data_IF_612817090563
#
_entry.id   IF_612817090563
#
_cell.length_a   1.000
_cell.length_b   1.000
_cell.length_c   1.000
_cell.angle_alpha   90.00
_cell.angle_beta   90.00
_cell.angle_gamma   90.00
#
_symmetry.space_group_name_H-M   'P 1'
#
loop_
_entity.id
_entity.type
_entity.pdbx_description
1 polymer ?
#
# COMPACT_ATOMS: atom_id res chain seq x y z
N UNK A 1 -7.31 -7.68 19.53
CA UNK A 1 -5.46 -7.54 19.23
C UNK A 1 -5.26 -6.09 20.50
N UNK A 2 -4.26 -6.16 20.90
CA UNK A 2 -3.75 -5.41 21.73
C UNK A 2 -3.07 -4.48 21.12
N UNK A 3 -3.18 -2.81 21.05
CA UNK A 3 -2.33 -1.72 20.17
C UNK A 3 -0.61 -1.72 20.68
N UNK A 4 0.03 -1.55 20.17
CA UNK A 4 1.74 -1.55 20.71
C UNK A 4 1.92 0.49 20.66
N UNK A 5 1.54 0.23 19.60
CA UNK A 5 1.64 1.91 19.80
C UNK A 5 0.02 2.83 19.20
N UNK A 6 0.12 3.83 19.60
CA UNK A 6 -0.94 4.35 19.49
C UNK A 6 -0.75 6.14 19.41
N UNK A 7 -1.32 7.15 18.30
CA UNK A 7 -1.50 8.26 18.53
C UNK A 7 -3.16 8.72 18.73
N UNK A 8 -2.88 9.81 19.46
CA UNK A 8 -4.08 10.51 19.37
C UNK A 8 -4.11 12.10 19.42
N UNK A 9 -4.71 12.95 18.26
CA UNK A 9 -4.62 14.00 18.02
C UNK A 9 -3.52 14.35 17.62
N UNK A 10 -2.83 13.70 17.12
CA UNK A 10 -0.89 14.11 16.54
C UNK A 10 -1.22 15.13 15.29
N UNK A 11 -0.46 16.27 15.97
CA UNK A 11 -0.14 17.07 14.92
C UNK A 11 1.41 17.31 14.60
N UNK A 12 2.12 17.16 13.42
CA UNK A 12 3.15 17.91 12.94
C UNK A 12 3.20 19.51 12.14
N UNK A 13 4.17 20.16 12.63
CA UNK A 13 4.53 21.76 11.86
C UNK A 13 5.69 22.03 11.02
N UNK A 14 5.90 22.28 10.18
CA UNK A 14 7.29 22.64 9.87
C UNK A 14 7.01 24.07 9.58
N UNK A 15 7.62 24.96 10.39
CA UNK A 15 6.90 26.23 10.12
C UNK A 15 5.59 26.35 9.87
N UNK A 16 4.78 27.24 9.11
CA UNK A 16 3.63 27.67 8.90
C UNK A 16 2.56 26.55 8.08
N UNK A 17 3.85 25.37 7.81
CA UNK A 17 3.15 23.93 7.00
C UNK A 17 2.79 22.61 7.68
N UNK A 18 1.44 22.31 7.68
CA UNK A 18 0.94 21.33 8.37
C UNK A 18 1.18 20.07 7.90
N UNK A 19 2.67 19.49 8.41
CA UNK A 19 2.87 18.10 7.31
C UNK A 19 1.75 16.76 8.43
N UNK A 20 1.52 16.71 9.42
CA UNK A 20 0.49 15.84 9.68
C UNK A 20 -0.63 16.41 10.59
N UNK A 21 -1.82 15.90 10.21
CA UNK A 21 -3.14 16.28 11.20
C UNK A 21 -3.59 14.68 11.76
N UNK A 22 -3.30 13.76 12.15
CA UNK A 22 -4.21 12.43 12.68
C UNK A 22 -4.00 12.33 13.86
N UNK A 23 -6.13 12.50 13.70
CA UNK A 23 -6.71 12.60 14.95
C UNK A 23 -6.63 11.01 15.87
N UNK A 24 -6.46 10.00 15.18
CA UNK A 24 -6.00 8.43 15.58
C UNK A 24 -5.33 7.58 14.70
N UNK A 25 -4.86 6.82 15.35
CA UNK A 25 -3.88 5.66 14.65
C UNK A 25 -3.71 4.69 15.90
N UNK A 26 -4.20 3.34 15.67
CA UNK A 26 -3.52 2.48 16.11
C UNK A 26 -2.35 1.10 15.57
N UNK A 27 -1.59 0.70 16.30
CA UNK A 27 -0.70 -0.53 15.49
C UNK A 27 -0.61 -1.26 16.42
N UNK A 28 -1.60 -2.64 16.26
CA UNK A 28 -2.26 -3.65 17.07
C UNK A 28 -0.51 -4.88 16.86
N UNK A 29 -0.47 -5.33 17.93
CA UNK A 29 0.72 -6.57 18.29
C UNK A 29 0.69 -7.62 17.02
N UNK A 30 1.47 -7.53 16.48
CA UNK A 30 2.21 -8.80 15.77
C UNK A 30 1.28 -8.46 14.07
N UNK A 31 0.52 -7.59 14.02
CA UNK A 31 0.22 -7.30 12.36
C UNK A 31 1.55 -6.44 11.58
N UNK A 32 1.28 -6.41 10.50
CA UNK A 32 1.71 -5.49 9.70
C UNK A 32 1.01 -4.46 9.01
N UNK A 33 1.19 -3.02 9.23
CA UNK A 33 0.44 -1.89 8.88
C UNK A 33 1.80 -1.35 7.93
N UNK A 34 0.59 -1.49 6.64
CA UNK A 34 1.32 -0.41 5.38
C UNK A 34 0.44 1.02 5.76
N UNK A 35 1.70 1.95 5.64
CA UNK A 35 1.12 3.32 5.05
C UNK A 35 1.48 3.87 3.56
N UNK A 36 0.04 4.54 2.86
CA UNK A 36 0.59 4.59 1.55
C UNK A 36 0.28 5.92 1.50
N UNK A 37 0.55 6.71 0.18
CA UNK A 37 0.25 7.45 -0.17
C UNK A 37 1.04 8.33 -0.92
N UNK A 38 0.74 9.12 -1.78
CA UNK A 38 1.85 10.57 -2.73
C UNK A 38 3.13 10.92 -1.80
N UNK A 39 4.32 11.08 -2.99
CA UNK A 39 5.33 11.67 -2.23
C UNK A 39 4.82 12.95 -1.49
N UNK A 40 5.16 13.53 -0.16
CA UNK A 40 4.79 14.46 0.88
C UNK A 40 3.63 14.66 1.41
N UNK A 41 3.28 13.39 1.53
CA UNK A 41 1.99 13.05 2.25
C UNK A 41 2.62 13.04 3.46
N UNK A 42 3.52 13.39 3.81
CA UNK A 42 4.01 13.16 5.39
C UNK A 42 4.22 11.55 5.98
N UNK A 43 4.40 10.53 5.13
CA UNK A 43 4.35 9.11 5.42
C UNK A 43 6.03 9.02 6.25
N UNK A 44 7.12 9.61 5.77
CA UNK A 44 8.04 9.57 6.32
C UNK A 44 7.83 10.18 7.81
N UNK A 45 7.39 11.46 7.75
CA UNK A 45 7.21 12.34 9.32
C UNK A 45 6.31 11.37 10.19
N UNK A 46 5.11 10.53 9.57
CA UNK A 46 4.33 9.67 10.90
C UNK A 46 5.30 8.88 11.08
N UNK A 47 5.88 8.20 10.46
CA UNK A 47 7.09 6.79 10.64
C UNK A 47 8.02 7.77 11.90
N UNK A 48 8.47 8.68 11.42
CA UNK A 48 9.36 9.19 12.77
C UNK A 48 9.09 9.74 14.07
N UNK A 49 7.61 9.95 13.91
CA UNK A 49 6.43 10.37 15.28
C UNK A 49 6.15 8.88 15.74
N UNK A 50 5.81 8.01 15.01
CA UNK A 50 5.62 6.30 15.71
C UNK A 50 7.18 5.91 16.29
N UNK A 51 8.47 6.12 16.10
CA UNK A 51 9.89 5.86 16.17
C UNK A 51 10.29 6.78 17.34
N UNK A 52 9.58 7.69 18.03
CA UNK A 52 9.98 8.52 18.81
C UNK A 52 11.13 9.20 18.58
N UNK A 53 11.32 9.56 16.83
CA UNK A 53 12.33 10.29 16.50
C UNK A 53 12.03 11.57 16.75
N UNK A 54 10.87 12.13 16.34
CA UNK A 54 10.58 12.77 16.27
C UNK A 54 9.14 13.46 17.03
N UNK A 55 9.20 14.74 18.03
CA UNK A 55 7.94 15.17 18.87
C UNK A 55 6.67 15.71 17.95
N UNK A 56 5.76 15.09 18.31
CA UNK A 56 4.84 16.02 18.05
C UNK A 56 4.28 17.62 18.12
N UNK A 57 3.78 18.26 17.45
CA UNK A 57 3.33 20.16 17.80
C UNK A 57 2.01 19.59 19.38
N UNK A 58 1.47 18.84 18.95
CA UNK A 58 -0.08 18.87 19.55
C UNK A 58 0.00 17.31 19.50
N UNK A 59 -0.98 16.82 20.76
CA UNK A 59 -1.35 15.28 20.59
C UNK A 59 -0.18 14.43 21.60
N UNK A 60 -0.77 13.11 21.48
CA UNK A 60 0.12 12.22 22.09
C UNK A 60 0.96 10.58 21.94
N UNK A 61 1.46 10.38 21.84
CA UNK A 61 2.35 9.28 21.39
C UNK A 61 2.03 8.53 22.60
N UNK A 62 1.21 7.19 22.25
CA UNK A 62 1.69 5.51 23.17
C UNK A 62 2.50 4.55 23.20
N UNK A 63 3.39 4.08 24.27
CA UNK A 63 3.73 2.58 23.63
C UNK A 63 3.48 1.82 24.91
N UNK A 64 2.84 0.82 23.99
CA UNK A 64 2.22 0.03 25.21
C UNK A 64 1.02 0.70 25.87
N UNK A 65 0.33 1.21 25.66
CA UNK A 65 -0.78 2.32 26.34
C UNK A 65 -0.29 2.89 27.44
N UNK A 66 1.23 2.83 27.27
CA UNK A 66 1.65 4.75 28.15
C UNK A 66 2.20 5.63 27.48
N UNK A 67 1.78 7.06 27.51
CA UNK A 67 2.01 8.07 26.84
C UNK A 67 4.06 8.58 26.97
N UNK A 68 4.62 8.44 25.50
CA UNK A 68 5.95 8.80 25.60
C UNK A 68 6.21 9.88 24.85
N UNK A 69 6.91 10.69 25.44
CA UNK A 69 7.59 11.72 24.49
C UNK A 69 8.95 11.40 24.05
N UNK A 70 8.76 11.84 22.85
CA UNK A 70 10.22 11.47 21.95
C UNK A 70 11.61 12.26 23.02
N UNK A 71 11.81 12.76 23.21
CA UNK A 71 12.76 13.53 24.69
C UNK A 71 13.34 12.28 25.33
N UNK A 72 12.56 11.46 25.98
CA UNK A 72 12.53 10.89 27.01
C UNK A 72 12.31 9.25 26.67
N UNK A 73 11.62 9.08 25.88
CA UNK A 73 11.47 7.76 24.91
C UNK A 73 12.76 7.11 24.81
N UNK A 74 13.84 6.76 25.63
CA UNK A 74 15.23 5.77 24.83
C UNK A 74 14.94 4.61 25.17
N UNK A 75 14.06 4.08 26.32
CA UNK A 75 13.68 2.82 26.83
C UNK A 75 12.71 2.11 25.71
N UNK A 76 11.83 3.11 25.22
CA UNK A 76 10.98 2.16 24.23
C UNK A 76 11.62 2.53 22.74
N UNK A 77 12.32 3.39 22.26
CA UNK A 77 12.82 3.26 21.12
C UNK A 77 14.19 2.19 21.03
N UNK A 78 14.97 1.83 22.43
CA UNK A 78 15.29 0.09 22.52
C UNK A 78 15.14 -0.59 22.27
N UNK A 79 13.50 -0.83 22.29
CA UNK A 79 12.85 -1.83 21.86
C UNK A 79 12.35 -1.78 20.63
N UNK A 80 12.48 -0.88 19.90
CA UNK A 80 12.12 -0.84 18.71
C UNK A 80 13.80 -0.53 17.80
N UNK A 81 13.14 -1.52 16.03
CA UNK A 81 14.16 -1.51 15.03
C UNK A 81 13.54 0.11 14.56
N UNK A 82 14.58 0.51 12.87
CA UNK A 82 14.10 1.62 11.77
C UNK A 82 15.32 0.78 10.73
N UNK A 83 14.66 0.75 9.73
CA UNK A 83 15.15 0.86 8.52
C UNK A 83 15.11 1.95 7.56
N UNK A 84 15.65 2.88 6.95
CA UNK A 84 15.39 3.64 6.41
C UNK A 84 15.27 3.80 4.29
N UNK A 85 14.96 4.53 3.66
CA UNK A 85 15.24 4.48 2.50
C UNK A 85 16.31 3.74 2.48
N UNK A 86 17.35 4.34 2.41
CA UNK A 86 18.94 3.89 2.46
C UNK A 86 19.42 3.16 3.45
N UNK A 87 20.38 1.72 2.96
CA UNK A 87 20.58 0.98 4.36
C UNK A 87 21.51 1.75 5.36
N UNK A 88 22.22 2.27 4.91
CA UNK A 88 23.06 3.13 5.54
C UNK A 88 24.10 2.10 6.98
N UNK A 89 24.50 1.52 5.53
CA UNK A 89 25.27 0.13 6.48
C UNK A 89 26.77 1.39 7.34
N UNK A 90 27.15 0.78 8.45
CA UNK A 90 28.42 1.28 8.77
C UNK A 90 29.31 0.56 8.02
N UNK A 91 31.08 1.13 8.37
CA UNK A 91 32.25 1.11 7.50
C UNK A 91 32.42 -0.84 8.50
N UNK A 92 33.06 -1.26 7.64
CA UNK A 92 33.09 -2.71 8.41
C UNK A 92 32.56 -4.14 7.28
N UNK A 93 32.83 -5.05 8.19
CA UNK A 93 31.98 -6.18 7.56
C UNK A 93 30.52 -6.59 7.86
N UNK A 94 29.85 -7.86 7.27
CA UNK A 94 27.95 -7.60 6.98
C UNK A 94 27.99 -8.51 8.92
N UNK A 95 29.05 -9.10 9.06
CA UNK A 95 28.68 -9.37 10.78
C UNK A 95 29.29 -8.41 11.74
N UNK A 96 29.78 -7.11 11.26
CA UNK A 96 29.93 -6.16 12.02
C UNK A 96 28.72 -5.38 12.04
N UNK A 97 28.08 -4.95 11.26
CA UNK A 97 27.08 -4.13 11.15
C UNK A 97 25.76 -4.91 11.84
N UNK A 98 25.54 -6.49 11.06
CA UNK A 98 24.51 -7.26 12.18
C UNK A 98 24.70 -7.07 13.62
N UNK A 99 26.14 -7.41 13.79
CA UNK A 99 26.40 -7.81 15.55
C UNK A 99 26.05 -6.03 16.38
N UNK A 100 26.31 -5.19 15.20
CA UNK A 100 26.35 -3.28 15.97
C UNK A 100 25.28 -3.35 17.06
N UNK A 101 24.66 -3.67 16.89
CA UNK A 101 23.13 -3.32 18.28
C UNK A 101 23.46 -3.98 19.42
N UNK A 102 23.44 -5.35 18.80
CA UNK A 102 23.90 -6.49 19.83
C UNK A 102 25.16 -6.43 20.90
N UNK A 103 26.17 -5.89 19.89
CA UNK A 103 27.47 -5.36 21.26
C UNK A 103 26.70 -4.08 21.89
N UNK A 104 25.88 -2.83 21.27
CA UNK A 104 25.71 -1.72 22.16
C UNK A 104 24.63 -1.74 23.20
N UNK A 105 24.18 -3.37 22.96
CA UNK A 105 23.10 -3.86 24.06
C UNK A 105 24.39 -4.89 25.32
N UNK A 106 25.06 -5.00 25.00
CA UNK A 106 26.08 -6.03 26.23
C UNK A 106 25.77 -7.05 25.66
N UNK A 107 24.98 -8.23 24.54
CA UNK A 107 25.20 -9.28 24.04
C UNK A 107 26.36 -10.04 24.30
N UNK A 108 26.96 -11.14 25.05
CA UNK A 108 27.89 -11.90 25.24
C UNK A 108 28.39 -12.02 23.65
N UNK A 109 29.77 -12.43 23.20
CA UNK A 109 29.88 -12.65 21.91
C UNK A 109 29.44 -14.19 21.29
N UNK A 110 29.13 -15.11 22.06
CA UNK A 110 28.41 -16.26 21.19
C UNK A 110 27.05 -16.31 21.02
N UNK A 111 26.69 -15.95 22.07
CA UNK A 111 24.76 -15.27 21.56
C UNK A 111 24.72 -14.37 20.09
N UNK A 112 25.80 -13.04 20.54
CA UNK A 112 25.55 -12.24 19.59
C UNK A 112 26.04 -13.11 18.00
N UNK A 113 26.98 -13.96 17.78
CA UNK A 113 27.65 -14.83 16.83
C UNK A 113 26.17 -15.35 16.24
N UNK A 114 25.99 -16.55 17.36
CA UNK A 114 24.54 -17.03 17.08
C UNK A 114 23.32 -16.60 16.56
N UNK A 115 22.98 -15.51 17.33
CA UNK A 115 22.14 -15.01 16.54
C UNK A 115 22.03 -13.95 14.91
N UNK A 116 23.40 -13.23 15.32
CA UNK A 116 23.61 -13.26 13.63
C UNK A 116 23.62 -14.00 12.32
N UNK A 117 24.34 -15.45 12.95
CA UNK A 117 24.62 -16.24 11.41
C UNK A 117 22.97 -16.96 11.62
N UNK A 118 22.07 -17.31 12.56
CA UNK A 118 20.43 -17.58 12.02
C UNK A 118 19.99 -16.45 11.06
N UNK A 119 20.18 -14.35 11.50
CA UNK A 119 19.43 -13.66 10.36
C UNK A 119 20.41 -13.92 8.96
N UNK A 120 21.69 -14.06 9.13
CA UNK A 120 22.39 -13.92 7.87
C UNK A 120 21.47 -15.20 7.08
N UNK A 121 21.16 -16.37 7.38
CA UNK A 121 20.66 -17.43 6.91
C UNK A 121 19.81 -17.45 6.99
N UNK A 122 18.32 -16.96 7.45
CA UNK A 122 17.18 -16.74 6.86
C UNK A 122 17.10 -15.57 5.53
N UNK A 123 17.69 -14.49 5.36
CA UNK A 123 17.78 -14.05 4.51
C UNK A 123 18.89 -14.21 3.29
N UNK A 124 19.00 -15.61 3.06
CA UNK A 124 20.30 -16.27 2.27
C UNK A 124 21.43 -15.18 1.82
N UNK A 125 21.89 -14.51 3.01
CA UNK A 125 23.25 -13.90 3.09
C UNK A 125 24.76 -14.36 3.59
N UNK A 126 24.38 -15.77 4.10
CA UNK A 126 25.30 -16.11 5.06
C UNK A 126 26.85 -16.23 4.66
N UNK A 127 26.61 -16.59 3.46
CA UNK A 127 28.22 -16.36 2.55
C UNK A 127 28.88 -15.12 2.67
N UNK A 128 28.11 -13.81 2.89
CA UNK A 128 28.62 -12.71 2.56
C UNK A 128 29.23 -12.36 3.87
N UNK A 129 29.16 -13.00 5.28
CA UNK A 129 29.12 -12.97 6.32
C UNK A 129 30.76 -11.63 6.88
N UNK A 130 31.93 -12.08 6.03
CA UNK A 130 33.31 -11.58 5.87
C UNK A 130 33.08 -10.56 4.74
N UNK A 131 32.58 -10.20 4.17
CA UNK A 131 32.52 -8.79 3.02
C UNK A 131 32.15 -8.01 3.73
N UNK A 132 32.89 -6.77 3.02
CA UNK A 132 32.62 -5.44 3.27
C UNK A 132 31.52 -4.91 3.09
N UNK A 133 30.88 -4.05 3.72
CA UNK A 133 29.49 -3.87 3.37
C UNK A 133 29.32 -2.76 2.34
N UNK A 134 30.49 -1.56 1.91
CA UNK A 134 30.83 -0.74 0.72
C UNK A 134 30.84 -1.87 -0.42
N UNK A 135 30.89 -3.25 -0.94
CA UNK A 135 31.03 -3.96 -1.77
C UNK A 135 29.69 -4.59 -2.28
N UNK A 136 28.84 -4.20 -1.43
CA UNK A 136 27.43 -4.90 -1.28
C UNK A 136 26.47 -4.38 -2.32
N UNK A 137 25.92 -5.32 -3.22
CA UNK A 137 24.82 -4.74 -4.40
C UNK A 137 23.33 -3.87 -3.41
N UNK A 138 22.93 -3.44 -4.17
CA UNK A 138 21.78 -2.30 -3.59
C UNK A 138 21.06 -3.77 -2.50
N UNK A 139 20.18 -4.75 -3.50
CA UNK A 139 19.61 -5.91 -2.53
C UNK A 139 20.38 -6.57 -1.62
N UNK A 140 21.94 -7.08 -1.89
CA UNK A 140 22.06 -7.20 -0.34
C UNK A 140 22.16 -6.42 0.38
N UNK A 141 23.05 -4.81 0.29
CA UNK A 141 23.04 -3.95 1.81
C UNK A 141 21.51 -4.07 2.38
N UNK A 142 20.38 -3.90 1.31
CA UNK A 142 18.89 -4.09 2.12
C UNK A 142 18.65 -5.44 3.19
N UNK A 143 19.08 -6.22 2.56
CA UNK A 143 19.24 -7.95 3.24
C UNK A 143 19.92 -7.69 4.77
N UNK A 144 21.25 -6.57 4.55
CA UNK A 144 22.10 -7.03 5.39
C UNK A 144 21.57 -5.98 6.54
N UNK A 145 21.10 -4.67 6.30
CA UNK A 145 20.09 -3.97 7.14
C UNK A 145 18.81 -4.26 7.85
N UNK A 146 18.15 -4.88 6.76
CA UNK A 146 16.92 -5.59 7.41
C UNK A 146 17.46 -6.67 8.77
N UNK A 147 18.28 -7.46 8.36
CA UNK A 147 19.19 -8.25 9.60
C UNK A 147 19.76 -7.59 10.67
N UNK A 148 20.15 -6.49 10.04
CA UNK A 148 20.91 -5.46 11.58
C UNK A 148 19.39 -5.51 12.56
N UNK A 149 18.26 -4.93 11.84
CA UNK A 149 17.48 -4.26 12.79
C UNK A 149 16.32 -5.82 13.61
N UNK A 150 16.51 -6.90 12.52
CA UNK A 150 15.32 -8.41 13.28
C UNK A 150 16.03 -8.97 14.07
N UNK A 151 17.90 -9.03 14.35
CA UNK A 151 18.52 -9.40 14.79
C UNK A 151 18.54 -8.82 16.70
N UNK A 152 17.85 -7.36 16.83
CA UNK A 152 17.27 -7.02 17.79
C UNK A 152 16.41 -7.68 18.40
N UNK A 153 15.33 -8.29 18.00
CA UNK A 153 14.19 -9.11 18.45
C UNK A 153 12.90 -7.44 18.54
N UNK A 154 12.76 -6.66 17.98
CA UNK A 154 12.32 -5.59 17.74
C UNK A 154 11.04 -5.72 18.31
N UNK A 155 10.45 -4.93 19.83
CA UNK A 155 9.05 -5.02 19.56
C UNK A 155 8.12 -4.18 18.71
N UNK A 156 8.74 -3.71 18.23
CA UNK A 156 7.87 -2.68 16.71
C UNK A 156 9.00 -2.38 15.44
N UNK A 157 9.15 -2.86 14.32
CA UNK A 157 9.82 -2.74 13.20
C UNK A 157 9.25 -1.17 12.28
N UNK A 158 10.25 -0.52 12.48
CA UNK A 158 9.96 0.54 11.09
C UNK A 158 10.46 0.98 9.89
N UNK A 159 9.32 0.92 8.74
CA UNK A 159 10.71 0.54 7.16
C UNK A 159 9.80 1.67 6.69
N UNK A 160 10.78 2.71 6.38
CA UNK A 160 10.82 3.56 5.89
C UNK A 160 11.23 3.16 3.53
N UNK A 161 10.41 2.82 3.11
CA UNK A 161 10.63 3.08 1.82
C UNK A 161 11.52 1.65 1.43
N UNK A 162 11.36 0.42 2.36
CA UNK A 162 12.62 -0.80 2.38
C UNK A 162 12.77 -1.04 0.74
N UNK A 163 11.71 -1.22 -0.15
CA UNK A 163 12.03 -1.91 -1.48
C UNK A 163 12.37 -0.52 -2.51
N UNK A 164 12.67 0.57 -2.35
CA UNK A 164 12.56 1.71 -3.59
C UNK A 164 13.86 1.61 -4.32
N UNK A 165 14.81 1.37 -2.88
CA UNK A 165 16.16 1.35 -4.09
C UNK A 165 16.78 0.12 -4.86
N UNK A 166 16.06 -1.02 -4.82
CA UNK A 166 16.11 -2.15 -5.78
C UNK A 166 15.22 -2.29 -6.70
N UNK A 167 16.32 -2.81 -7.72
CA UNK A 167 16.31 -3.80 -9.09
C UNK A 167 14.92 -4.40 -9.12
N UNK A 168 13.63 -4.53 -9.64
CA UNK A 168 12.69 -5.32 -9.91
C UNK A 168 13.06 -6.80 -9.45
N UNK A 169 14.14 -7.38 -9.61
CA UNK A 169 14.52 -8.60 -9.42
C UNK A 169 14.58 -8.96 -7.72
N UNK A 170 15.42 -8.30 -7.47
CA UNK A 170 15.95 -8.05 -6.12
C UNK A 170 14.60 -7.75 -5.43
N UNK A 171 14.00 -6.87 -5.83
CA UNK A 171 12.21 -6.54 -5.08
C UNK A 171 11.39 -7.87 -4.89
N UNK A 172 11.50 -8.51 -6.00
CA UNK A 172 10.37 -9.20 -6.60
C UNK A 172 10.72 -10.57 -5.83
N UNK A 173 11.90 -10.89 -5.14
CA UNK A 173 12.38 -11.91 -4.36
C UNK A 173 12.31 -11.34 -2.93
N UNK A 174 12.68 -10.47 -2.49
CA UNK A 174 13.16 -9.89 -1.08
C UNK A 174 11.28 -9.43 -0.57
N UNK A 175 10.23 -9.12 -1.08
CA UNK A 175 9.03 -8.88 -0.67
C UNK A 175 8.61 -10.10 0.29
N UNK A 176 8.27 -11.34 -0.59
CA UNK A 176 7.71 -12.69 -0.25
C UNK A 176 8.34 -13.05 0.67
N UNK A 177 10.03 -12.68 0.83
CA UNK A 177 10.90 -13.36 1.60
C UNK A 177 10.25 -12.27 3.11
N UNK A 178 10.90 -11.30 3.38
CA UNK A 178 10.39 -10.91 4.49
C UNK A 178 9.16 -10.81 4.90
N UNK A 179 8.11 -10.78 4.09
CA UNK A 179 6.41 -11.43 4.16
C UNK A 179 6.29 -12.64 4.93
N UNK A 180 7.65 -13.42 4.72
CA UNK A 180 7.05 -14.96 5.66
C UNK A 180 8.27 -14.96 6.80
N UNK A 181 9.04 -14.27 6.68
CA UNK A 181 9.84 -13.81 8.19
C UNK A 181 8.96 -13.15 9.05
N UNK A 182 8.11 -12.12 8.79
CA UNK A 182 7.20 -11.07 9.51
C UNK A 182 6.03 -11.85 9.90
N UNK A 183 5.64 -12.53 9.10
CA UNK A 183 4.21 -13.29 9.59
C UNK A 183 4.99 -14.92 10.31
N UNK A 184 5.76 -15.33 10.16
CA UNK A 184 6.35 -16.66 10.97
C UNK A 184 6.73 -16.33 12.79
N UNK A 185 7.40 -14.99 12.65
CA UNK A 185 7.89 -14.50 13.84
C UNK A 185 7.06 -13.33 13.95
N UNK A 186 5.61 -12.90 13.83
CA UNK A 186 4.69 -12.14 14.54
C UNK A 186 5.16 -10.72 14.62
N UNK A 187 6.36 -9.97 13.52
CA UNK A 187 6.78 -9.19 14.17
C UNK A 187 5.43 -7.60 13.86
N UNK A 188 5.45 -7.28 14.93
CA UNK A 188 4.95 -5.99 14.66
C UNK A 188 5.45 -4.92 14.20
N UNK A 189 4.82 -4.36 12.60
CA UNK A 189 5.59 -3.86 11.46
C UNK A 189 4.48 -2.83 10.92
N UNK A 190 5.35 -1.42 11.08
CA UNK A 190 4.62 0.05 10.34
C UNK A 190 6.10 -0.16 8.97
N UNK A 191 5.50 -0.10 7.84
CA UNK A 191 6.60 0.22 6.93
C UNK A 191 5.38 1.40 5.91
N UNK A 192 6.46 2.63 5.34
CA UNK A 192 5.80 3.41 4.47
C UNK A 192 6.14 3.31 3.47
N UNK A 193 5.44 3.22 2.10
CA UNK A 193 5.56 3.10 0.80
C UNK A 193 4.49 3.61 0.02
N UNK A 194 5.23 4.17 -1.32
CA UNK A 194 4.22 4.22 -2.12
C UNK A 194 3.56 3.29 -3.44
N UNK A 195 4.49 2.28 -3.32
CA UNK A 195 3.72 1.01 -4.26
C UNK A 195 2.48 0.50 -3.53
N UNK A 196 1.81 0.05 -4.36
CA UNK A 196 0.36 -0.21 -4.12
C UNK A 196 0.89 -1.70 -3.71
N UNK A 197 1.35 -1.76 -4.90
CA UNK A 197 1.41 -3.97 -4.77
C UNK A 197 2.33 -4.69 -3.61
N UNK A 198 3.14 -3.53 -2.90
CA UNK A 198 3.95 -3.76 -1.93
C UNK A 198 3.02 -3.98 -1.09
N UNK A 199 2.21 -2.82 -0.47
CA UNK A 199 1.47 -2.81 0.48
C UNK A 199 0.13 -3.62 0.68
N UNK A 200 0.00 -4.07 -0.69
CA UNK A 200 -0.89 -5.65 -0.79
C UNK A 200 -0.82 -6.67 -0.57
N UNK A 201 1.06 -6.83 -1.13
CA UNK A 201 1.54 -8.22 -0.81
C UNK A 201 2.16 -8.45 1.12
N UNK A 202 2.03 -7.18 1.58
CA UNK A 202 2.42 -7.44 2.49
C UNK A 202 1.72 -7.09 4.12
N UNK A 203 0.80 -6.56 3.70
CA UNK A 203 -0.20 -5.81 4.86
C UNK A 203 -1.22 -6.56 5.43
N UNK A 204 -1.27 -6.72 6.50
CA UNK A 204 -3.11 -6.79 6.82
C UNK A 204 -3.73 -5.81 6.75
N UNK A 205 -3.08 -4.60 7.31
CA UNK A 205 -4.14 -3.01 7.24
C UNK A 205 -3.33 -2.25 6.69
N UNK A 206 -3.70 -1.13 5.86
CA UNK A 206 -3.35 -0.33 4.98
C UNK A 206 -4.08 1.23 5.91
N UNK A 207 -3.45 2.16 6.03
CA UNK A 207 -3.38 3.60 5.94
C UNK A 207 -2.98 4.39 4.82
N UNK A 208 -4.57 4.64 4.52
CA UNK A 208 -4.05 5.93 3.25
C UNK A 208 -4.24 7.07 3.47
N UNK A 209 -2.45 7.61 3.56
CA UNK A 209 -2.13 8.98 3.79
C UNK A 209 -2.13 10.00 2.64
N UNK A 210 -2.80 11.17 2.70
CA UNK A 210 -2.65 12.05 2.11
C UNK A 210 -3.04 13.02 2.56
N UNK A 211 -2.25 14.44 2.18
CA UNK A 211 -2.10 15.95 2.52
C UNK A 211 -2.12 15.86 4.16
N UNK A 212 -1.11 14.95 4.97
CA UNK A 212 -0.84 15.17 6.38
C UNK A 212 -2.15 14.01 6.96
N UNK A 213 -3.34 13.39 6.47
CA UNK A 213 -4.64 13.08 7.07
C UNK A 213 -4.34 11.55 6.30
N UNK A 214 -4.98 10.56 7.37
CA UNK A 214 -5.72 9.48 7.53
C UNK A 214 -7.12 9.50 6.48
N UNK A 215 -7.11 8.98 5.59
CA UNK A 215 -8.48 9.30 4.82
C UNK A 215 -9.23 7.89 5.06
N UNK A 216 -7.98 7.08 4.81
CA UNK A 216 -9.38 5.34 5.07
C UNK A 216 -7.87 4.69 5.91
N UNK A 217 -8.48 3.67 7.32
CA UNK A 217 -7.37 2.57 7.54
C UNK A 217 -8.42 1.58 7.70
N UNK A 218 -8.35 0.39 6.86
CA UNK A 218 -9.16 -0.61 7.19
C UNK A 218 -8.15 -1.77 6.74
N UNK A 219 -8.53 -3.44 6.53
CA UNK A 219 -7.49 -4.12 6.17
C UNK A 219 -7.61 -4.36 4.80
N UNK A 220 -6.30 -4.76 4.26
CA UNK A 220 -5.53 -4.36 3.05
C UNK A 220 -6.96 -4.91 1.32
N UNK A 221 -7.30 -5.77 2.01
CA UNK A 221 -8.76 -5.61 0.91
C UNK A 221 -9.67 -4.89 0.52
N UNK A 222 -9.87 -4.30 2.16
CA UNK A 222 -10.77 -3.32 2.28
C UNK A 222 -10.38 -2.04 1.12
N UNK A 223 -9.31 -1.68 1.44
CA UNK A 223 -8.73 -0.22 1.02
C UNK A 223 -8.68 -0.52 -0.34
N UNK A 224 -8.48 -1.69 -0.79
CA UNK A 224 -8.31 -1.58 -2.58
C UNK A 224 -9.80 -2.16 -2.96
N UNK A 225 -10.71 -2.59 -2.60
CA UNK A 225 -11.43 -3.26 -3.38
C UNK A 225 -13.11 -2.41 -2.86
N UNK A 226 -13.09 -1.30 -1.94
CA UNK A 226 -13.86 -0.78 -1.07
C UNK A 226 -13.44 0.50 -1.12
N UNK A 227 -12.89 1.67 -1.26
CA UNK A 227 -12.18 2.87 -1.48
C UNK A 227 -13.60 3.48 -0.90
N UNK A 228 -13.11 4.39 0.50
CA UNK A 228 -14.07 5.16 1.04
C UNK A 228 -14.45 6.52 0.56
N UNK A 229 -13.44 6.86 -0.04
CA UNK A 229 -14.16 8.31 -1.15
C UNK A 229 -13.18 8.23 -2.36
N UNK A 230 -13.31 9.55 -3.41
CA UNK A 230 -12.81 9.65 -4.32
C UNK A 230 -11.31 9.53 -4.48
N UNK A 231 -10.98 10.40 -3.36
CA UNK A 231 -9.60 10.41 -3.48
C UNK A 231 -8.84 9.36 -2.97
N UNK A 232 -8.92 8.03 -1.90
CA UNK A 232 -8.98 7.10 -1.93
C UNK A 232 -9.06 6.22 -3.52
N UNK A 233 -9.97 6.05 -3.98
CA UNK A 233 -9.85 5.34 -5.21
C UNK A 233 -9.08 5.70 -6.10
N UNK A 234 -9.09 6.94 -6.32
CA UNK A 234 -7.86 7.52 -7.09
C UNK A 234 -6.53 6.89 -7.00
N UNK A 235 -6.29 7.26 -5.90
CA UNK A 235 -4.87 6.61 -4.92
C UNK A 235 -4.44 5.14 -5.41
N UNK A 236 -5.91 4.56 -5.10
CA UNK A 236 -5.86 3.00 -5.54
C UNK A 236 -5.82 2.34 -6.94
N UNK A 237 -5.98 3.18 -7.87
CA UNK A 237 -5.84 3.57 -9.09
C UNK A 237 -6.81 3.08 -9.89
N UNK A 238 -8.31 3.42 -9.03
CA UNK A 238 -9.65 3.82 -10.01
C UNK A 238 -9.34 4.82 -10.52
N UNK A 239 -10.13 4.66 -12.53
CA UNK A 239 -9.60 5.60 -13.26
C UNK A 239 -10.95 6.25 -13.51
N UNK A 240 -12.43 5.25 -13.66
CA UNK A 240 -13.48 6.10 -13.66
C UNK A 240 -14.04 5.95 -12.59
N UNK A 241 -14.83 6.99 -12.50
CA UNK A 241 -15.62 7.70 -11.38
C UNK A 241 -16.37 8.47 -11.80
N UNK A 242 -17.81 7.94 -11.79
CA UNK A 242 -18.81 8.91 -12.24
C UNK A 242 -20.17 9.31 -11.57
N UNK A 243 -20.84 10.33 -11.36
CA UNK A 243 -21.41 10.51 -10.45
C UNK A 243 -22.92 9.46 -11.09
N UNK A 244 -23.59 8.92 -10.12
CA UNK A 244 -24.56 8.30 -10.87
C UNK A 244 -26.22 8.33 -9.04
N UNK A 245 -27.12 7.91 -9.65
CA UNK A 245 -28.51 7.56 -9.05
C UNK A 245 -28.96 6.57 -8.58
N UNK A 246 -29.30 5.79 -7.61
CA UNK A 246 -29.50 4.38 -7.79
C UNK A 246 -30.70 4.69 -7.96
N UNK A 247 -31.52 3.99 -9.38
CA UNK A 247 -32.86 3.37 -9.54
C UNK A 247 -33.62 2.72 -8.70
N UNK A 248 -33.52 1.17 -8.44
CA UNK A 248 -33.70 0.13 -8.12
C UNK A 248 -32.99 -0.54 -7.28
N UNK A 249 -33.13 -1.36 -6.18
CA UNK A 249 -32.38 -2.46 -5.52
C UNK A 249 -33.62 -3.27 -5.78
N UNK A 250 -32.47 -4.86 -6.04
CA UNK A 250 -33.42 -6.30 -5.35
C UNK A 250 -32.30 -7.17 -5.52
N UNK A 251 -32.64 -7.77 -4.91
CA UNK A 251 -31.79 -9.45 -4.40
C UNK A 251 -30.10 -9.00 -4.52
N UNK A 252 -29.88 -7.63 -3.69
CA UNK A 252 -28.67 -7.35 -3.72
C UNK A 252 -27.81 -6.98 -4.74
N UNK A 253 -28.70 -6.24 -5.62
CA UNK A 253 -28.41 -5.90 -6.99
C UNK A 253 -28.76 -4.69 -7.14
N UNK A 254 -27.92 -3.28 -6.81
CA UNK A 254 -28.64 -2.23 -7.20
C UNK A 254 -28.16 -1.43 -8.95
N UNK A 255 -29.63 -0.94 -9.24
CA UNK A 255 -29.25 -0.58 -11.00
C UNK A 255 -29.08 1.00 -10.28
N UNK A 256 -27.66 1.33 -11.32
CA UNK A 256 -27.62 2.75 -10.71
C UNK A 256 -27.82 3.75 -12.06
N UNK A 257 -28.22 5.11 -12.72
CA UNK A 257 -28.54 5.54 -13.23
C UNK A 257 -27.04 6.59 -13.84
N UNK A 258 -26.55 6.29 -14.75
CA UNK A 258 -25.01 7.18 -14.67
C UNK A 258 -25.39 7.90 -16.34
N UNK A 259 -25.28 8.78 -16.34
CA UNK A 259 -25.40 9.84 -18.02
C UNK A 259 -25.94 9.42 -18.43
N UNK A 260 -27.03 8.96 -18.46
CA UNK A 260 -28.49 8.26 -19.44
C UNK A 260 -28.25 6.68 -19.35
N UNK A 261 -27.42 6.03 -18.77
CA UNK A 261 -26.72 4.18 -18.48
C UNK A 261 -27.22 3.67 -17.35
N UNK A 262 -27.46 2.61 -17.44
CA UNK A 262 -27.75 1.55 -16.74
C UNK A 262 -26.28 1.16 -16.38
N UNK A 263 -26.14 1.00 -14.75
CA UNK A 263 -24.93 0.03 -15.08
C UNK A 263 -25.62 -0.84 -13.50
N UNK A 264 -25.25 -1.69 -13.28
CA UNK A 264 -25.52 -3.07 -12.28
C UNK A 264 -24.38 -3.18 -11.65
N UNK A 265 -24.66 -2.67 -10.46
CA UNK A 265 -24.01 -3.03 -9.09
C UNK A 265 -24.25 -3.87 -8.00
N UNK A 266 -23.72 -4.97 -7.40
CA UNK A 266 -23.60 -5.66 -6.00
C UNK A 266 -22.67 -5.11 -4.89
N UNK A 267 -23.84 -4.28 -4.57
CA UNK A 267 -23.97 -3.26 -3.46
C UNK A 267 -25.19 -3.15 -2.33
N UNK A 268 -24.51 -2.61 -1.34
CA UNK A 268 -26.14 -2.20 -0.72
C UNK A 268 -26.12 -0.54 -0.86
N UNK A 269 -27.19 -0.03 -1.31
CA UNK A 269 -27.76 0.72 -1.24
C UNK A 269 -29.29 1.29 -1.38
N UNK A 270 -29.69 2.18 -0.60
CA UNK A 270 -30.65 3.10 -0.76
C UNK A 270 -31.18 3.41 -2.56
N UNK A 271 -32.51 2.80 -2.84
CA UNK A 271 -33.06 3.75 -3.91
C UNK A 271 -33.27 5.32 -3.73
N UNK A 272 -32.87 6.15 -4.84
CA UNK A 272 -32.84 7.72 -4.33
C UNK A 272 -31.51 8.00 -4.07
N UNK A 273 -30.25 7.46 -3.28
CA UNK A 273 -29.45 7.68 -3.19
C UNK A 273 -27.79 8.24 -4.31
N UNK A 274 -27.27 9.06 -3.97
CA UNK A 274 -26.74 9.94 -5.00
C UNK A 274 -25.19 9.11 -4.54
N UNK A 275 -24.36 8.86 -5.69
CA UNK A 275 -23.10 7.80 -5.45
C UNK A 275 -22.76 8.02 -6.73
N UNK A 276 -21.14 8.26 -6.46
CA UNK A 276 -20.15 7.46 -7.18
C UNK A 276 -19.80 6.36 -7.76
N UNK A 277 -19.73 6.02 -9.17
CA UNK A 277 -19.21 4.64 -9.60
C UNK A 277 -18.26 4.59 -9.98
N UNK A 278 -17.59 3.72 -9.39
CA UNK A 278 -15.91 3.65 -9.10
C UNK A 278 -15.92 2.00 -9.96
N UNK A 279 -15.01 2.15 -10.98
CA UNK A 279 -14.64 0.81 -11.97
C UNK A 279 -13.50 0.91 -12.53
N UNK A 280 -12.37 0.01 -12.10
CA UNK A 280 -11.38 -0.53 -12.63
C UNK A 280 -10.28 -0.78 -13.76
N UNK A 281 -9.99 -0.05 -14.37
CA UNK A 281 -9.51 -0.21 -15.55
C UNK A 281 -9.39 -1.92 -16.11
N UNK A 282 -8.70 -2.64 -15.41
CA UNK A 282 -8.65 -3.70 -15.44
C UNK A 282 -9.72 -5.06 -15.23
N UNK A 283 -10.67 -4.40 -14.62
CA UNK A 283 -12.04 -5.08 -14.75
C UNK A 283 -13.00 -4.75 -15.71
N UNK A 284 -12.13 -3.97 -16.92
CA UNK A 284 -13.46 -3.25 -18.39
C UNK A 284 -12.38 -4.79 -19.33
N UNK A 285 -13.90 -5.18 -19.78
CA UNK A 285 -13.23 -6.34 -21.09
C UNK A 285 -13.91 -5.43 -22.42
N UNK A 286 -13.00 -5.26 -23.55
CA UNK A 286 -13.69 -4.88 -24.64
C UNK A 286 -13.64 -6.02 -25.70
N UNK A 287 -15.19 -5.93 -25.79
CA UNK A 287 -15.51 -6.12 -27.36
C UNK A 287 -15.61 -5.64 -28.84
N UNK A 288 -15.80 -6.58 -29.66
CA UNK A 288 -15.89 -5.89 -31.48
C UNK A 288 -16.98 -5.24 -31.64
N UNK A 289 -17.75 -4.41 -31.89
CA UNK A 289 -18.87 -3.70 -32.15
C UNK A 289 -19.55 -4.96 -32.80
N UNK A 290 -21.26 -5.21 -32.05
CA UNK A 290 -21.95 -5.57 -32.69
C UNK A 290 -21.54 -7.25 -31.69
N UNK A 291 -20.73 -7.61 -31.42
CA UNK A 291 -20.39 -9.12 -30.52
C UNK A 291 -21.57 -9.17 -29.66
N UNK A 292 -22.27 -9.91 -29.68
CA UNK A 292 -23.30 -11.02 -28.32
C UNK A 292 -22.56 -11.81 -27.82
N UNK A 293 -22.46 -11.46 -26.20
CA UNK A 293 -21.60 -12.37 -25.38
C UNK A 293 -22.93 -13.54 -25.30
N UNK A 294 -22.68 -14.49 -25.03
CA UNK A 294 -23.75 -15.58 -24.59
C UNK A 294 -24.19 -15.11 -23.52
N UNK A 295 -24.70 -16.39 -22.89
CA UNK A 295 -25.46 -15.63 -21.28
C UNK A 295 -23.97 -16.04 -20.16
N UNK A 296 -23.70 -14.75 -19.36
CA UNK A 296 -22.51 -14.35 -18.87
C UNK A 296 -22.94 -13.70 -17.22
N UNK A 297 -22.28 -14.36 -16.67
CA UNK A 297 -21.92 -13.02 -15.31
C UNK A 297 -22.00 -11.84 -15.54
N UNK A 298 -21.29 -11.34 -17.12
CA UNK A 298 -20.92 -9.87 -17.79
C UNK A 298 -22.53 -8.83 -17.32
N UNK A 299 -22.80 -8.56 -16.71
CA UNK A 299 -23.96 -7.99 -16.41
C UNK A 299 -24.04 -6.41 -17.14
N UNK A 300 -22.79 -6.12 -16.96
CA UNK A 300 -22.89 -4.41 -17.72
C UNK A 300 -21.96 -4.69 -19.15
N UNK A 301 -23.20 -3.95 -20.17
CA UNK A 301 -22.53 -4.09 -21.36
C UNK A 301 -23.10 -3.02 -21.78
N UNK A 302 -22.16 -1.89 -22.28
CA UNK A 302 -21.85 -0.55 -22.40
C UNK A 302 -21.51 -0.62 -24.94
N UNK A 303 -22.33 -0.32 -25.09
CA UNK A 303 -22.01 0.60 -26.26
C UNK A 303 -21.12 1.44 -26.42
N UNK A 304 -20.23 1.86 -26.53
CA UNK A 304 -19.01 2.86 -26.97
C UNK A 304 -18.16 2.96 -28.23
N UNK A 305 -17.69 4.35 -28.18
CA UNK A 305 -16.99 4.18 -29.30
C UNK A 305 -15.15 5.22 -28.47
N UNK A 306 -14.36 4.42 -28.86
CA UNK A 306 -12.81 4.67 -28.36
C UNK A 306 -12.30 5.89 -28.54
N UNK A 307 -11.75 6.88 -27.57
CA UNK A 307 -12.01 7.97 -27.69
C UNK A 307 -10.71 8.43 -27.79
N UNK A 308 -9.38 7.53 -26.92
CA UNK A 308 -7.74 7.76 -26.91
C UNK A 308 -7.60 6.04 -26.75
N UNK A 309 -6.13 5.68 -27.25
CA UNK A 309 -5.45 4.51 -26.93
C UNK A 309 -4.16 5.47 -26.37
N UNK A 310 -3.52 4.86 -25.23
CA UNK A 310 -2.58 5.44 -24.56
C UNK A 310 -1.34 4.02 -24.03
N UNK A 311 -0.32 4.23 -24.59
CA UNK A 311 0.80 3.15 -24.03
C UNK A 311 0.54 3.20 -22.60
N UNK A 312 0.80 2.25 -21.49
CA UNK A 312 1.15 2.42 -20.32
C UNK A 312 1.88 1.51 -19.68
N UNK A 313 3.16 1.30 -19.85
CA UNK A 313 3.61 -0.17 -19.50
C UNK A 313 2.96 -0.91 -18.17
N UNK A 314 2.97 -2.07 -18.08
CA UNK A 314 2.65 -2.97 -19.01
C UNK A 314 1.54 -3.16 -20.18
N UNK A 315 0.66 -2.52 -19.55
CA UNK A 315 -0.52 -1.92 -20.38
C UNK A 315 -1.08 -0.99 -21.35
N UNK A 316 -1.74 -1.26 -21.97
CA UNK A 316 -2.43 -0.09 -22.86
C UNK A 316 -3.30 0.24 -22.06
N UNK A 317 -4.22 1.77 -21.77
CA UNK A 317 -5.42 2.28 -21.39
C UNK A 317 -6.05 3.11 -22.53
N UNK A 318 -7.00 2.15 -22.75
CA UNK A 318 -8.36 2.51 -23.66
C UNK A 318 -9.16 3.58 -22.88
N UNK A 319 -9.47 4.79 -23.26
CA UNK A 319 -10.64 5.34 -23.03
C UNK A 319 -11.94 5.30 -23.51
N UNK A 320 -12.92 4.73 -23.38
CA UNK A 320 -14.51 4.75 -24.54
C UNK A 320 -15.53 5.43 -23.71
N UNK A 321 -15.77 6.34 -24.65
CA UNK A 321 -16.91 7.08 -24.64
C UNK A 321 -18.76 6.20 -24.42
N UNK A 322 -18.59 5.79 -23.35
CA UNK A 322 -20.24 5.04 -23.35
C UNK A 322 -21.23 5.77 -23.11
N UNK A 323 -20.71 7.41 -23.03
CA UNK A 323 -22.10 8.11 -22.37
C UNK A 323 -21.40 8.96 -21.39
N UNK A 324 -20.26 8.35 -20.99
CA UNK A 324 -19.15 8.86 -20.03
C UNK A 324 -18.09 8.10 -20.34
N UNK A 325 -17.01 8.82 -19.97
CA UNK A 325 -15.22 8.04 -20.27
C UNK A 325 -15.11 6.56 -19.26
N UNK A 326 -15.16 5.92 -19.42
CA UNK A 326 -14.67 4.46 -19.11
C UNK A 326 -13.36 3.94 -19.49
N UNK A 327 -12.43 4.22 -18.66
CA UNK A 327 -11.22 3.23 -18.78
C UNK A 327 -10.88 1.59 -18.47
N UNK A 328 -10.28 1.50 -19.96
CA UNK A 328 -10.05 0.06 -19.96
C UNK A 328 -8.43 -0.37 -20.07
N UNK A 329 -7.77 -1.21 -19.23
CA UNK A 329 -6.54 -1.61 -19.28
C UNK A 329 -6.24 -3.22 -20.21
N UNK A 330 -5.60 -3.27 -21.36
CA UNK A 330 -5.38 -3.85 -22.05
C UNK A 330 -3.82 -4.63 -22.53
N UNK A 331 -3.70 -5.28 -23.04
CA UNK A 331 -2.47 -6.03 -23.46
C UNK A 331 -2.24 -4.94 -25.07
N UNK A 332 -1.09 -4.95 -25.36
CA UNK A 332 -0.78 -4.33 -26.66
C UNK A 332 -1.12 -5.39 -27.44
N UNK A 333 -1.19 -6.98 -27.79
CA UNK A 333 -2.18 -7.58 -28.66
C UNK A 333 -3.30 -7.28 -28.87
N UNK A 334 -4.07 -7.61 -27.81
CA UNK A 334 -5.46 -7.46 -27.80
C UNK A 334 -6.00 -6.02 -28.49
N UNK A 335 -4.81 -4.93 -28.46
CA UNK A 335 -5.14 -3.55 -29.02
C UNK A 335 -5.32 -3.59 -30.32
N UNK A 336 -4.10 -4.55 -30.71
CA UNK A 336 -3.80 -4.72 -32.23
C UNK A 336 -5.09 -5.90 -32.77
N UNK A 337 -5.34 -6.57 -31.75
CA UNK A 337 -6.21 -7.88 -32.35
C UNK A 337 -7.52 -6.80 -32.93
N UNK A 338 -7.82 -6.59 -31.60
CA UNK A 338 -9.50 -5.90 -31.81
C UNK A 338 -9.59 -4.22 -33.17
N UNK A 339 -7.71 -4.25 -33.47
CA UNK A 339 -7.88 -2.84 -33.98
C UNK A 339 -8.24 -1.55 -34.02
N UNK A 340 -8.47 -1.26 -32.10
CA UNK A 340 -8.18 -0.45 -31.56
C UNK A 340 -7.98 1.16 -31.69
N UNK A 341 -8.49 1.76 -32.48
CA UNK A 341 -8.19 2.93 -32.44
C UNK A 341 -9.06 4.11 -32.42
N UNK A 342 -8.57 5.58 -32.26
CA UNK A 342 -9.97 7.28 -31.54
C UNK A 342 -11.08 6.37 -33.07
N UNK A 343 -12.29 6.47 -32.46
CA UNK A 343 -13.30 6.74 -33.05
C UNK A 343 -13.89 4.90 -33.42
N UNK A 344 -13.42 3.89 -33.35
CA UNK A 344 -13.32 2.78 -33.42
C UNK A 344 -14.81 2.00 -32.59
N UNK A 345 -15.65 1.78 -32.96
CA UNK A 345 -16.80 1.35 -31.94
C UNK A 345 -16.37 0.08 -31.18
N UNK A 346 -17.16 -0.15 -30.20
CA UNK A 346 -16.75 -1.56 -29.28
C UNK A 346 -17.67 -1.25 -27.79
N UNK A 347 -17.95 -2.35 -27.80
CA UNK A 347 -18.56 -2.87 -26.56
C UNK A 347 -17.90 -3.01 -25.15
N UNK A 348 -17.81 -2.28 -24.43
CA UNK A 348 -17.50 -2.71 -23.23
C UNK A 348 -18.17 -3.19 -21.93
N UNK A 349 -17.50 -4.54 -21.28
CA UNK A 349 -18.01 -5.30 -20.52
C UNK A 349 -17.86 -5.70 -19.02
N UNK A 350 -18.30 -5.83 -18.25
CA UNK A 350 -18.12 -5.81 -16.91
C UNK A 350 -19.33 -6.40 -15.93
N UNK A 351 -18.18 -6.68 -15.32
CA UNK A 351 -19.34 -7.76 -14.01
C UNK A 351 -19.84 -6.83 -13.08
N UNK A 352 -20.89 -6.99 -12.44
CA UNK A 352 -21.70 -6.31 -11.56
C UNK A 352 -20.78 -5.92 -9.93
N UNK A 353 -20.22 -7.01 -9.56
CA UNK A 353 -19.20 -7.18 -8.71
C UNK A 353 -18.17 -6.26 -9.04
N UNK A 354 -17.84 -6.49 -9.73
CA UNK A 354 -16.34 -5.47 -10.39
C UNK A 354 -16.52 -3.77 -9.67
N UNK A 355 -17.90 -3.19 -10.04
CA UNK A 355 -17.84 -1.93 -9.61
C UNK A 355 -18.47 -1.90 -7.89
N UNK A 356 -17.80 -0.92 -7.61
CA UNK A 356 -17.73 0.04 -6.02
C UNK A 356 -18.74 1.04 -6.21
N UNK A 357 -19.93 1.20 -5.39
CA UNK A 357 -20.11 2.58 -4.56
C UNK A 357 -19.21 3.31 -3.40
N UNK A 358 -19.59 4.87 -3.76
CA UNK A 358 -18.63 5.31 -3.03
C UNK A 358 -20.14 6.62 -2.65
N UNK A 359 -20.43 6.88 -1.50
CA UNK A 359 -21.31 7.11 -1.02
C UNK A 359 -20.79 8.80 -1.07
N UNK A 360 -21.97 9.69 -1.78
CA UNK A 360 -22.13 11.33 -1.94
C UNK A 360 -22.29 11.74 -0.33
N UNK A 361 -21.56 12.90 0.10
CA UNK A 361 -22.03 12.97 1.14
C UNK A 361 -23.37 13.93 1.08
#
# INVERSE_FOLDING_TARGET
>A
MTAVLTLSGVRVRYGAAEALDVPALDVRQGEVLAVVGPNGSGKSTLLRVLGLLEAPAEGTVCFEGRPVHAKDGLAERRRMASVFQQPLLARGTVTENVAMGLRFRGVGEAECDARVSRWLARFGIAELRERRARSLSGGEAQRVALARALVLDPRVLLLDEPFAALDPAARGGLIPELGAILRADRVTTVFVTHDRAEAQALADRVAVLLSGRIHQLDATSRVFWAPASEDVARFVGVETIVDGRVESVDTGVAVVGVAGRRVEVSAHAGAGDRVRVAIRPEDVTLLAAGETLPLSSMRNQLDGVVASVTPSTPHVRVVVNCGFPLVAALTPRSVTELGLAPGVGVRAVFKASAVHLIPVP
#
